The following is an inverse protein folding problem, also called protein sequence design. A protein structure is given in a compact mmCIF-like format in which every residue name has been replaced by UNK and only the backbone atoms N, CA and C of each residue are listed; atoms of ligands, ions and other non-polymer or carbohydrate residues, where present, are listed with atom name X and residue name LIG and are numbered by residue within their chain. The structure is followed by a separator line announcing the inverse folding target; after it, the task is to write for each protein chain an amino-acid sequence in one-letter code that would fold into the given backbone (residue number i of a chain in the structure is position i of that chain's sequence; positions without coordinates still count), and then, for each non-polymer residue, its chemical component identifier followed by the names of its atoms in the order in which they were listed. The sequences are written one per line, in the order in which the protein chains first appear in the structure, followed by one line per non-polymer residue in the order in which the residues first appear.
data_IF_437442717361
#
_entry.id   IF_437442717361
#
_cell.length_a   1.000
_cell.length_b   1.000
_cell.length_c   1.000
_cell.angle_alpha   90.00
_cell.angle_beta   90.00
_cell.angle_gamma   90.00
#
_symmetry.space_group_name_H-M   'P 1'
#
loop_
_entity.id
_entity.type
_entity.pdbx_description
1 polymer ?
#
# COMPACT_ATOMS: atom_id res chain seq x y z
N UNK A 1 -4.21 7.03 -22.63
CA UNK A 1 -4.38 6.99 -21.37
C UNK A 1 -3.47 5.98 -20.06
N UNK A 2 -2.57 6.86 -19.77
CA UNK A 2 -1.73 6.36 -18.65
C UNK A 2 -2.50 5.37 -17.34
N UNK A 3 -2.70 4.07 -17.70
CA UNK A 3 -2.57 3.02 -16.41
C UNK A 3 -1.83 2.96 -15.98
N UNK A 4 -1.77 4.03 -15.08
CA UNK A 4 -0.28 3.58 -14.04
C UNK A 4 -1.20 3.32 -13.06
N UNK A 5 -0.38 1.21 -12.74
CA UNK A 5 -0.84 0.67 -11.59
C UNK A 5 -0.05 1.12 -10.59
N UNK A 6 -1.04 1.29 -8.98
CA UNK A 6 -0.10 2.09 -7.80
C UNK A 6 -0.23 0.66 -6.91
N UNK A 7 0.65 0.92 -5.66
CA UNK A 7 1.36 -0.13 -4.97
C UNK A 7 0.79 0.47 -3.53
N UNK A 8 0.33 -0.30 -2.97
CA UNK A 8 0.15 0.08 -1.26
C UNK A 8 0.09 -0.57 -0.53
N UNK A 9 0.64 -0.48 1.10
CA UNK A 9 0.60 -1.13 2.53
C UNK A 9 -0.69 -1.61 2.40
N UNK A 10 -1.06 -2.73 2.71
CA UNK A 10 -2.76 -3.26 2.99
C UNK A 10 -3.33 -2.97 4.33
N UNK A 11 -2.02 -2.26 5.42
CA UNK A 11 -1.94 -1.88 6.86
C UNK A 11 -2.33 -0.50 7.46
N UNK A 12 -1.92 0.23 6.26
CA UNK A 12 -1.71 1.69 6.15
C UNK A 12 -2.17 2.58 5.40
N UNK A 13 -2.41 2.24 4.08
CA UNK A 13 -2.48 2.67 2.78
C UNK A 13 -1.22 3.14 2.20
N UNK A 14 0.06 3.26 3.12
CA UNK A 14 0.84 4.11 2.29
C UNK A 14 1.30 3.50 1.37
N UNK A 15 2.02 4.30 0.16
CA UNK A 15 2.52 4.32 -0.99
C UNK A 15 4.16 3.48 -1.05
N UNK A 16 4.85 3.74 0.44
CA UNK A 16 6.08 3.93 1.09
C UNK A 16 5.96 1.90 1.41
N UNK A 17 5.63 1.32 -0.18
CA UNK A 17 6.21 -0.53 0.58
C UNK A 17 7.18 -0.90 -0.64
N UNK A 18 8.38 -1.24 -0.11
CA UNK A 18 9.42 -1.33 -0.05
C UNK A 18 9.89 -3.22 -0.37
N UNK A 19 10.67 -3.26 -1.57
CA UNK A 19 11.05 -5.25 -1.44
C UNK A 19 11.99 -5.38 0.07
N UNK A 20 11.31 -6.16 0.48
CA UNK A 20 12.79 -6.47 2.07
C UNK A 20 13.32 -7.88 1.73
N UNK A 21 13.00 -8.95 1.50
CA UNK A 21 13.19 -9.78 0.80
C UNK A 21 12.89 -10.94 -0.05
N UNK A 22 13.45 -11.38 -1.08
CA UNK A 22 13.14 -11.76 -2.19
C UNK A 22 13.86 -13.17 -2.51
N UNK A 23 13.56 -14.02 -3.77
CA UNK A 23 14.53 -15.42 -3.83
C UNK A 23 13.80 -16.55 -3.26
N UNK A 24 14.35 -17.40 -3.11
CA UNK A 24 13.96 -19.05 -3.02
C UNK A 24 12.86 -18.66 -2.04
N UNK A 25 12.72 -18.09 -0.81
CA UNK A 25 12.03 -18.10 0.42
C UNK A 25 10.61 -17.01 0.07
N UNK A 26 10.46 -16.71 -1.12
CA UNK A 26 9.39 -16.44 -1.45
C UNK A 26 9.73 -14.62 -1.52
N UNK A 27 8.68 -13.66 -1.75
CA UNK A 27 8.84 -11.69 -1.91
C UNK A 27 8.49 -11.39 -0.51
N UNK A 28 8.92 -10.74 -0.13
CA UNK A 28 8.72 -10.22 1.41
C UNK A 28 8.83 -9.06 1.36
N UNK A 29 7.68 -7.90 1.68
CA UNK A 29 7.26 -6.45 1.50
C UNK A 29 7.31 -5.61 2.99
N UNK A 30 8.34 -4.39 2.90
CA UNK A 30 8.01 -3.99 4.53
C UNK A 30 7.47 -2.54 3.98
N UNK A 31 6.54 -2.29 5.04
CA UNK A 31 6.26 -0.74 4.76
C UNK A 31 6.96 -0.16 6.25
N UNK A 32 7.97 0.99 5.65
CA UNK A 32 8.60 2.07 6.89
C UNK A 32 7.65 2.54 7.66
N UNK A 33 6.54 3.17 7.34
CA UNK A 33 5.41 3.85 7.96
C UNK A 33 4.41 3.32 9.00
N UNK A 34 4.58 1.93 8.81
CA UNK A 34 3.60 1.38 9.69
C UNK A 34 3.96 -0.39 10.33
N UNK A 35 5.49 -0.31 9.85
CA UNK A 35 5.96 -1.50 9.92
C UNK A 35 5.47 -3.04 9.25
N UNK A 36 4.37 -3.10 8.48
CA UNK A 36 3.99 -4.30 7.85
C UNK A 36 5.18 -4.81 7.56
N UNK A 37 5.45 -6.00 7.68
CA UNK A 37 5.72 -7.19 6.72
C UNK A 37 5.73 -8.09 6.40
N UNK A 38 5.46 -8.93 5.20
CA UNK A 38 5.07 -9.80 4.85
C UNK A 38 4.72 -9.93 3.14
N UNK A 39 4.10 -10.95 2.89
CA UNK A 39 4.11 -11.27 0.94
C UNK A 39 2.96 -10.60 0.37
N UNK A 40 2.02 -9.98 0.64
CA UNK A 40 0.84 -9.29 -0.03
C UNK A 40 1.12 -7.71 0.32
N UNK A 41 1.09 -7.10 -1.09
CA UNK A 41 0.73 -5.73 -1.35
C UNK A 41 -0.48 -5.70 -2.04
N UNK A 42 -0.96 -4.30 -2.19
CA UNK A 42 -2.58 -3.95 -2.67
C UNK A 42 -2.24 -3.36 -4.24
N UNK A 43 -2.16 -3.97 -5.21
CA UNK A 43 -2.21 -3.23 -6.63
C UNK A 43 -3.18 -3.28 -7.14
N UNK A 44 -3.65 -1.52 -7.55
CA UNK A 44 -5.39 -0.99 -8.69
C UNK A 44 -4.34 0.07 -9.25
N UNK A 45 -5.08 0.17 -10.25
CA UNK A 45 -5.41 1.13 -11.25
C UNK A 45 -6.07 2.81 -10.67
N UNK A 46 -6.97 2.69 -9.60
CA UNK A 46 -7.80 3.42 -9.13
C UNK A 46 -6.88 4.20 -7.93
N UNK A 47 -7.60 5.17 -7.53
CA UNK A 47 -6.86 6.43 -6.24
C UNK A 47 -7.16 5.62 -5.42
N UNK A 48 -5.97 5.30 -4.49
CA UNK A 48 -5.45 5.13 -3.35
C UNK A 48 -6.14 5.64 -1.85
N UNK A 49 -6.95 4.56 -1.41
CA UNK A 49 -8.19 5.12 0.17
C UNK A 49 -7.15 6.05 1.04
N UNK A 50 -6.94 7.39 0.81
CA UNK A 50 -6.14 8.06 1.27
C UNK A 50 -6.80 7.78 2.76
N UNK A 51 -5.82 7.42 4.13
CA UNK A 51 -5.72 7.62 5.60
C UNK A 51 -6.98 9.32 5.54
N UNK A 52 -8.11 9.41 5.41
CA UNK A 52 -8.42 10.89 5.49
C UNK A 52 -9.36 10.55 6.48
N UNK A 53 -9.22 10.93 7.52
CA UNK A 53 -9.76 11.61 8.39
C UNK A 53 -11.36 12.02 7.97
N UNK A 54 -12.14 11.24 8.60
CA UNK A 54 -13.98 11.60 8.35
C UNK A 54 -13.63 12.95 9.17
N UNK A 55 -13.75 14.12 7.90
CA UNK A 55 -14.37 15.29 7.85
C UNK A 55 -15.58 15.68 6.66
N UNK A 56 -16.60 14.79 6.93
CA UNK A 56 -17.56 15.07 6.16
C UNK A 56 -19.03 14.91 6.94
N UNK A 57 -19.10 16.14 8.00
CA UNK A 57 -20.25 16.81 8.32
C UNK A 57 -20.71 17.86 7.68
N UNK A 58 -21.91 17.88 7.80
CA UNK A 58 -23.25 18.80 6.65
C UNK A 58 -23.73 17.86 5.54
N UNK A 59 -24.87 17.76 5.14
CA UNK A 59 -26.15 18.38 5.93
C UNK A 59 -27.30 16.67 6.29
#
# INVERSE_FOLDING_TARGET
MDNITKRFCPKCHSENIILWMGGYTGTMYRCPDCGYTGPIVIETNDPIPSAQSETDGED
#
